data_IF_238701355369
#
_entry.id   IF_238701355369
#
_cell.length_a   1.000
_cell.length_b   1.000
_cell.length_c   1.000
_cell.angle_alpha   90.00
_cell.angle_beta   90.00
_cell.angle_gamma   90.00
#
_symmetry.space_group_name_H-M   'P 1'
#
loop_
_entity.id
_entity.type
_entity.pdbx_description
1 polymer ?
#
# COMPACT_ATOMS: atom_id res chain seq x y z
N UNK A 1 -10.80 -40.48 -54.25
CA UNK A 1 -10.13 -41.45 -54.23
C UNK A 1 -8.80 -41.23 -53.13
N UNK A 2 -8.76 -42.24 -52.36
CA UNK A 2 -7.50 -42.12 -52.03
C UNK A 2 -6.79 -41.74 -50.16
N UNK A 3 -6.72 -43.19 -49.64
CA UNK A 3 -6.85 -42.60 -48.03
C UNK A 3 -5.55 -43.13 -47.39
N UNK A 4 -4.71 -42.36 -46.57
CA UNK A 4 -3.89 -42.35 -44.90
C UNK A 4 -2.95 -43.26 -45.26
N UNK A 5 -1.66 -42.96 -44.76
CA UNK A 5 -1.32 -43.39 -43.60
C UNK A 5 0.12 -42.37 -43.73
N UNK A 6 0.46 -42.44 -42.09
CA UNK A 6 1.85 -41.96 -42.05
C UNK A 6 3.02 -43.00 -41.95
N UNK A 7 4.54 -42.36 -41.82
CA UNK A 7 5.30 -42.67 -40.98
C UNK A 7 6.44 -42.22 -41.30
N UNK A 8 7.28 -41.78 -40.37
CA UNK A 8 8.69 -41.62 -39.91
C UNK A 8 9.80 -41.48 -40.42
N UNK A 9 10.44 -40.33 -39.99
CA UNK A 9 11.61 -40.27 -40.19
C UNK A 9 12.57 -39.06 -39.24
N UNK A 10 11.76 -39.17 -37.71
CA UNK A 10 12.73 -38.94 -36.61
C UNK A 10 13.68 -39.62 -35.37
N UNK A 11 15.13 -39.75 -36.22
CA UNK A 11 16.46 -40.45 -35.92
C UNK A 11 16.81 -39.62 -36.04
N UNK A 12 17.55 -38.87 -35.83
CA UNK A 12 18.39 -39.18 -34.51
C UNK A 12 19.07 -37.44 -33.82
N UNK A 13 19.00 -37.35 -32.60
CA UNK A 13 19.93 -36.78 -31.63
C UNK A 13 19.90 -35.06 -31.77
N UNK A 14 19.55 -34.35 -30.49
CA UNK A 14 20.20 -33.30 -30.25
C UNK A 14 19.34 -31.73 -29.83
N UNK A 15 19.06 -32.20 -28.21
CA UNK A 15 18.42 -30.36 -27.97
C UNK A 15 17.08 -30.03 -28.11
N UNK A 16 16.40 -30.35 -27.49
CA UNK A 16 14.78 -29.55 -27.37
C UNK A 16 15.25 -27.92 -27.38
N UNK A 17 14.85 -27.32 -28.37
CA UNK A 17 14.59 -26.24 -29.01
C UNK A 17 12.81 -26.01 -29.02
N UNK A 18 12.19 -25.98 -27.76
CA UNK A 18 11.06 -25.76 -27.97
C UNK A 18 10.97 -23.73 -28.58
N UNK A 19 10.54 -24.24 -30.07
CA UNK A 19 10.07 -22.96 -30.65
C UNK A 19 8.98 -21.98 -29.93
N UNK A 20 8.84 -21.77 -28.65
CA UNK A 20 7.80 -21.15 -27.81
C UNK A 20 8.25 -19.47 -28.53
N UNK A 21 7.46 -19.09 -29.80
CA UNK A 21 7.44 -17.74 -30.05
C UNK A 21 6.26 -17.16 -29.21
N UNK A 22 7.08 -16.45 -28.18
CA UNK A 22 6.03 -15.89 -27.08
C UNK A 22 5.60 -14.71 -28.16
N UNK A 23 4.28 -14.18 -28.24
CA UNK A 23 3.83 -12.93 -28.18
C UNK A 23 4.71 -11.99 -27.42
N UNK A 24 5.41 -10.59 -27.97
CA UNK A 24 5.69 -9.76 -26.97
C UNK A 24 4.64 -9.21 -25.98
N UNK A 25 5.04 -9.82 -24.76
CA UNK A 25 4.13 -8.62 -23.76
C UNK A 25 4.18 -7.64 -23.86
N UNK A 26 2.90 -7.01 -23.85
CA UNK A 26 2.91 -5.54 -24.34
C UNK A 26 2.79 -5.00 -22.77
N UNK A 27 3.65 -4.24 -22.95
CA UNK A 27 4.56 -3.67 -21.95
C UNK A 27 3.24 -2.09 -21.47
N UNK A 28 2.70 -1.93 -20.28
CA UNK A 28 2.32 -0.61 -19.82
C UNK A 28 2.85 0.26 -19.93
N UNK A 29 4.07 0.58 -20.22
CA UNK A 29 5.23 1.73 -19.93
C UNK A 29 6.06 1.60 -21.37
N UNK A 30 5.76 1.07 -22.38
CA UNK A 30 6.53 1.28 -23.75
C UNK A 30 5.82 0.58 -25.00
N UNK A 31 5.91 1.30 -26.37
CA UNK A 31 5.08 1.12 -27.46
C UNK A 31 6.25 0.59 -28.37
N UNK A 32 7.15 -0.29 -27.56
CA UNK A 32 8.64 -1.19 -28.81
C UNK A 32 7.70 -2.48 -28.49
N UNK A 33 7.13 -2.59 -30.29
CA UNK A 33 7.15 -3.46 -31.26
C UNK A 33 8.55 -4.82 -31.33
N UNK A 34 9.11 -4.29 -31.01
CA UNK A 34 10.78 -4.57 -31.43
C UNK A 34 11.58 -5.41 -30.53
N UNK A 35 13.13 -5.60 -30.88
CA UNK A 35 13.82 -5.77 -29.92
C UNK A 35 14.07 -4.45 -29.07
N UNK A 36 13.54 -4.47 -27.76
CA UNK A 36 13.14 -4.07 -26.45
C UNK A 36 15.09 -3.34 -25.93
N UNK A 37 15.33 -2.30 -25.81
CA UNK A 37 16.62 -2.34 -25.02
C UNK A 37 16.42 -1.36 -23.76
N UNK A 38 16.64 -2.06 -22.32
CA UNK A 38 15.87 -1.15 -21.16
C UNK A 38 17.07 0.09 -21.25
N UNK A 39 16.43 0.83 -20.37
CA UNK A 39 16.77 2.39 -19.84
C UNK A 39 18.24 2.11 -19.15
N UNK A 40 19.24 2.96 -19.22
CA UNK A 40 20.70 3.27 -18.61
C UNK A 40 20.65 3.91 -17.69
N UNK A 41 21.94 3.65 -16.51
CA UNK A 41 21.61 4.93 -15.29
C UNK A 41 22.13 6.00 -15.84
N UNK A 42 22.44 6.95 -16.96
CA UNK A 42 22.39 7.56 -17.75
C UNK A 42 21.03 8.56 -18.16
N UNK A 43 20.11 7.70 -18.71
CA UNK A 43 19.01 8.07 -19.26
C UNK A 43 18.13 6.42 -18.38
N UNK A 44 17.60 6.87 -16.82
CA UNK A 44 16.48 5.92 -16.75
C UNK A 44 15.74 5.99 -16.67
N UNK A 45 14.69 6.56 -17.96
CA UNK A 45 13.44 6.75 -17.84
C UNK A 45 13.20 6.87 -19.94
N UNK A 46 14.67 6.65 -20.66
CA UNK A 46 14.89 6.89 -22.00
C UNK A 46 15.32 5.36 -22.74
N UNK A 47 14.39 4.35 -23.47
CA UNK A 47 14.88 3.43 -24.39
C UNK A 47 14.86 3.28 -25.85
N UNK A 48 15.57 2.69 -25.97
CA UNK A 48 15.98 1.93 -27.77
C UNK A 48 15.19 1.03 -28.11
N UNK A 49 14.24 0.95 -29.33
CA UNK A 49 13.75 0.03 -30.25
C UNK A 49 14.41 -0.49 -31.33
N UNK A 50 14.70 -1.63 -31.67
CA UNK A 50 15.31 -1.69 -32.50
C UNK A 50 13.82 -2.69 -33.41
N UNK A 51 13.23 -2.07 -34.90
CA UNK A 51 12.76 -3.19 -35.61
C UNK A 51 13.00 -3.33 -37.00
N UNK A 52 12.72 -4.57 -37.45
CA UNK A 52 13.59 -4.97 -38.80
C UNK A 52 12.72 -4.33 -39.95
N UNK A 53 11.93 -3.78 -39.79
CA UNK A 53 11.02 -3.17 -40.62
C UNK A 53 11.45 -1.24 -40.53
N UNK A 54 10.72 -0.71 -39.66
CA UNK A 54 11.41 0.77 -39.10
C UNK A 54 12.35 1.19 -38.92
N UNK A 55 13.67 0.16 -38.56
CA UNK A 55 14.95 0.25 -37.99
C UNK A 55 14.44 0.74 -36.22
N UNK A 56 15.85 1.63 -36.22
CA UNK A 56 15.96 2.20 -34.66
C UNK A 56 14.82 3.02 -34.03
N UNK A 57 14.58 3.18 -33.13
CA UNK A 57 13.91 4.10 -32.93
C UNK A 57 14.19 4.03 -31.20
N UNK A 58 13.64 5.36 -30.48
CA UNK A 58 14.15 5.73 -29.27
C UNK A 58 12.45 6.12 -28.53
N UNK A 59 12.61 6.19 -27.33
CA UNK A 59 10.94 6.72 -26.92
C UNK A 59 11.43 6.82 -25.60
N UNK A 60 10.60 7.15 -24.58
CA UNK A 60 10.12 7.96 -22.83
C UNK A 60 9.33 6.48 -22.76
N UNK A 61 9.74 6.05 -21.10
CA UNK A 61 8.98 5.50 -20.66
C UNK A 61 7.53 6.09 -20.09
N UNK A 62 6.25 5.58 -20.37
CA UNK A 62 5.08 6.45 -19.51
C UNK A 62 5.49 6.63 -18.13
N UNK A 63 4.17 7.57 -17.98
CA UNK A 63 4.28 7.81 -16.46
C UNK A 63 3.80 6.93 -15.18
N UNK A 64 4.94 6.55 -14.38
CA UNK A 64 4.63 5.62 -13.28
C UNK A 64 5.62 4.62 -13.34
N UNK A 65 6.35 4.38 -14.50
CA UNK A 65 7.21 3.32 -15.07
C UNK A 65 8.23 3.32 -14.13
N UNK A 66 8.73 2.29 -13.58
CA UNK A 66 10.17 2.44 -12.11
C UNK A 66 11.31 2.29 -13.22
N UNK A 67 11.93 3.38 -12.26
CA UNK A 67 13.26 3.78 -12.48
C UNK A 67 14.14 3.60 -11.53
N UNK A 68 15.74 3.96 -11.92
CA UNK A 68 16.61 3.56 -10.85
C UNK A 68 17.70 5.50 -10.86
N UNK A 69 17.60 5.66 -9.73
CA UNK A 69 18.33 7.15 -9.68
C UNK A 69 20.22 7.02 -9.57
N UNK A 70 20.73 7.41 -10.49
CA UNK A 70 22.17 7.12 -10.62
C UNK A 70 23.18 7.85 -9.86
N UNK A 71 22.51 7.83 -8.76
CA UNK A 71 23.33 8.92 -8.12
C UNK A 71 23.69 8.06 -6.36
N UNK A 72 24.72 7.34 -6.49
CA UNK A 72 25.08 6.77 -4.83
C UNK A 72 23.96 5.95 -4.11
N UNK A 73 23.26 5.76 -4.53
CA UNK A 73 22.12 4.85 -3.42
C UNK A 73 20.82 4.31 -4.80
N UNK A 74 20.81 2.65 -4.27
CA UNK A 74 19.91 2.29 -5.76
C UNK A 74 18.73 2.75 -5.41
N UNK A 75 17.83 3.70 -4.68
CA UNK A 75 16.41 4.22 -4.65
C UNK A 75 15.41 4.52 -5.76
N UNK A 76 14.17 3.51 -5.57
CA UNK A 76 13.34 3.29 -6.21
C UNK A 76 12.99 4.52 -6.74
N UNK A 77 12.50 4.56 -7.95
CA UNK A 77 12.11 6.09 -8.81
C UNK A 77 11.13 5.84 -9.60
N UNK A 78 9.76 6.44 -10.35
CA UNK A 78 9.07 6.54 -11.34
C UNK A 78 9.71 7.17 -12.37
N UNK A 79 9.49 7.27 -13.66
CA UNK A 79 9.33 8.07 -14.91
C UNK A 79 8.25 9.23 -14.64
N UNK A 80 8.24 10.43 -14.79
CA UNK A 80 6.95 11.08 -15.01
C UNK A 80 7.75 12.42 -15.67
N UNK A 81 7.79 12.78 -16.70
CA UNK A 81 7.48 13.21 -18.45
C UNK A 81 8.93 13.00 -18.84
N UNK A 82 9.48 11.54 -18.25
CA UNK A 82 10.90 10.99 -18.88
C UNK A 82 11.63 11.43 -18.17
N UNK A 83 11.40 11.88 -16.90
CA UNK A 83 12.41 12.09 -15.69
C UNK A 83 12.16 11.00 -14.60
N UNK A 84 13.33 10.72 -14.28
CA UNK A 84 13.21 9.67 -13.06
C UNK A 84 13.19 10.07 -11.75
N UNK A 85 12.34 10.37 -10.79
CA UNK A 85 11.60 11.23 -9.62
C UNK A 85 11.80 10.51 -8.63
N UNK A 86 12.57 10.57 -7.71
CA UNK A 86 12.71 9.31 -6.11
C UNK A 86 11.08 9.73 -5.97
N UNK A 87 10.25 8.14 -5.89
CA UNK A 87 8.83 8.17 -5.18
C UNK A 87 9.81 7.34 -3.71
N UNK A 88 10.17 8.19 -2.79
CA UNK A 88 10.24 8.10 -1.38
C UNK A 88 8.98 7.53 -1.03
N UNK A 89 8.27 6.65 -1.03
CA UNK A 89 7.03 6.08 -0.51
C UNK A 89 7.01 7.43 0.83
N UNK A 90 5.55 7.86 1.09
CA UNK A 90 5.35 9.27 1.88
C UNK A 90 5.68 8.57 3.19
N UNK A 91 6.76 8.28 3.63
CA UNK A 91 6.94 8.18 5.13
C UNK A 91 7.46 8.81 6.64
N UNK A 92 7.59 10.57 5.24
CA UNK A 92 7.29 11.38 6.17
C UNK A 92 5.73 12.11 5.38
N UNK A 93 5.12 12.01 6.35
CA UNK A 93 4.30 12.67 6.48
C UNK A 93 4.63 14.36 6.09
N UNK A 94 3.69 15.07 5.70
CA UNK A 94 3.77 16.63 5.73
C UNK A 94 3.32 17.24 7.14
N UNK A 95 4.05 18.21 7.70
CA UNK A 95 3.60 18.72 8.84
C UNK A 95 2.25 19.76 8.90
N UNK A 96 1.14 19.06 8.35
CA UNK A 96 -0.30 19.52 7.99
C UNK A 96 -1.28 18.54 9.04
N UNK A 97 -1.01 18.28 9.88
CA UNK A 97 -1.71 17.30 11.16
C UNK A 97 -2.91 16.63 10.79
N UNK A 98 -2.63 15.86 9.28
CA UNK A 98 -3.64 14.93 8.94
C UNK A 98 -2.92 13.43 8.78
N UNK A 99 -3.64 13.05 9.32
CA UNK A 99 -3.45 11.21 9.79
C UNK A 99 -4.05 10.60 8.11
N UNK A 100 -3.19 9.74 7.43
CA UNK A 100 -3.43 9.22 6.18
C UNK A 100 -3.12 8.03 6.19
N UNK A 101 -3.71 6.96 7.73
CA UNK A 101 -3.32 5.85 7.71
C UNK A 101 -4.72 5.30 7.41
N UNK A 102 -5.07 4.15 7.23
CA UNK A 102 -6.07 3.25 6.87
C UNK A 102 -6.88 2.33 7.82
N UNK A 103 -6.56 2.66 8.82
CA UNK A 103 -7.22 2.85 10.57
C UNK A 103 -6.88 3.34 11.53
N UNK A 104 -7.31 3.11 13.13
CA UNK A 104 -6.64 3.93 14.09
C UNK A 104 -5.71 4.58 13.94
N UNK A 105 -5.64 5.42 14.41
CA UNK A 105 -3.93 6.34 14.47
C UNK A 105 -3.01 5.64 15.75
N UNK A 106 -2.13 4.71 15.88
CA UNK A 106 -1.98 3.55 17.26
C UNK A 106 -0.91 5.45 18.32
N UNK A 107 -0.89 6.39 18.13
CA UNK A 107 -0.77 7.61 18.44
C UNK A 107 -1.30 8.79 18.30
N UNK A 108 -1.29 9.67 19.20
CA UNK A 108 -1.52 11.00 18.73
C UNK A 108 -0.60 11.87 17.88
N UNK A 109 0.58 11.39 17.90
CA UNK A 109 1.80 12.10 17.67
C UNK A 109 2.53 11.33 16.25
N UNK A 110 3.08 12.13 15.30
CA UNK A 110 3.70 11.77 14.29
C UNK A 110 4.73 12.46 14.24
N UNK A 111 5.94 12.22 13.26
CA UNK A 111 7.34 12.85 12.94
C UNK A 111 6.80 13.10 10.90
N UNK A 112 7.16 14.61 10.83
CA UNK A 112 7.30 14.98 9.90
C UNK A 112 8.54 15.87 9.49
N UNK A 113 8.70 15.99 8.02
CA UNK A 113 9.45 16.98 8.02
C UNK A 113 8.68 18.47 7.29
N UNK A 114 9.71 19.50 7.92
CA UNK A 114 9.17 20.70 7.30
C UNK A 114 9.75 21.31 6.19
N UNK A 115 9.34 22.14 5.85
CA UNK A 115 9.99 22.88 4.58
C UNK A 115 11.26 22.92 4.31
N UNK A 116 12.00 22.64 5.13
CA UNK A 116 13.65 22.90 5.36
C UNK A 116 13.76 21.46 5.48
N UNK A 117 13.34 20.61 5.39
CA UNK A 117 13.56 19.62 5.50
C UNK A 117 13.88 18.62 7.09
N UNK A 118 13.71 19.33 8.02
CA UNK A 118 13.85 19.28 8.90
C UNK A 118 12.89 18.57 9.76
N UNK A 119 13.45 17.11 10.52
CA UNK A 119 12.58 16.31 11.10
C UNK A 119 11.81 17.16 12.35
N UNK A 120 10.63 16.63 12.67
CA UNK A 120 9.65 17.50 13.87
C UNK A 120 9.07 16.52 14.49
N UNK A 121 8.24 16.23 15.42
CA UNK A 121 7.22 15.80 16.13
C UNK A 121 6.07 16.87 16.07
N UNK A 122 5.02 15.98 15.58
CA UNK A 122 4.10 16.76 15.81
C UNK A 122 2.83 16.12 16.19
N UNK A 123 1.83 17.19 16.32
CA UNK A 123 0.45 16.04 16.94
C UNK A 123 -0.63 15.92 15.89
N UNK A 124 -1.30 15.15 15.44
CA UNK A 124 -2.62 14.98 14.74
C UNK A 124 -3.39 16.23 15.35
N UNK A 125 -4.67 16.36 14.35
CA UNK A 125 -4.94 17.27 14.70
C UNK A 125 -6.59 16.70 15.49
N UNK A 126 -6.77 17.95 16.24
CA UNK A 126 -8.08 17.36 17.37
C UNK A 126 -9.19 16.28 16.38
N UNK A 127 -9.65 15.81 17.27
CA UNK A 127 -10.73 14.59 16.35
C UNK A 127 -10.43 13.71 15.44
N UNK A 128 -9.00 13.85 15.65
CA UNK A 128 -8.29 12.48 14.53
C UNK A 128 -8.45 10.98 15.18
N UNK A 129 -9.18 9.84 14.82
CA UNK A 129 -9.82 8.98 15.40
C UNK A 129 -7.80 8.18 15.70
N UNK A 130 -7.96 7.61 16.88
CA UNK A 130 -7.02 6.84 17.54
C UNK A 130 -7.62 5.87 18.29
N UNK A 131 -6.45 4.86 18.80
CA UNK A 131 -6.25 3.82 19.57
C UNK A 131 -5.35 3.31 20.12
N UNK A 132 -5.13 3.27 21.48
CA UNK A 132 -4.09 3.09 22.00
C UNK A 132 -3.80 2.05 22.36
N UNK A 133 -1.72 2.10 21.54
CA UNK A 133 -1.19 0.64 21.87
C UNK A 133 -0.14 0.86 22.99
N UNK A 134 0.03 -0.68 23.03
CA UNK A 134 1.42 -0.91 24.25
C UNK A 134 2.41 -0.87 23.19
N UNK A 135 3.49 -1.49 24.20
CA UNK A 135 4.92 -1.21 23.28
C UNK A 135 5.05 -2.97 22.41
N UNK A 136 4.09 -4.02 22.85
CA UNK A 136 4.34 -4.76 21.66
C UNK A 136 3.09 -4.43 20.51
N UNK A 137 2.49 -3.19 20.84
CA UNK A 137 1.51 -2.97 19.52
C UNK A 137 -0.23 -3.32 19.44
N UNK A 138 -0.47 -4.10 20.92
CA UNK A 138 -1.74 -4.72 21.57
C UNK A 138 -2.72 -3.20 21.61
N UNK A 139 -3.73 -3.34 20.91
CA UNK A 139 -4.84 -2.16 22.04
C UNK A 139 -4.68 -2.47 23.23
N UNK A 140 -4.91 -1.27 23.53
CA UNK A 140 -5.30 -1.20 25.02
C UNK A 140 -6.17 0.02 25.27
N UNK A 141 -7.32 -0.03 26.02
CA UNK A 141 -8.75 0.72 25.96
C UNK A 141 -9.24 0.76 24.85
N UNK A 142 -10.41 1.79 25.10
CA UNK A 142 -11.37 2.34 24.20
C UNK A 142 -10.32 2.87 23.07
N UNK A 143 -11.03 2.95 22.16
CA UNK A 143 -10.96 3.59 20.75
C UNK A 143 -11.51 4.83 20.96
N UNK A 144 -10.66 6.43 20.95
CA UNK A 144 -10.80 7.60 21.11
C UNK A 144 -10.54 8.65 19.99
N UNK A 145 -10.47 9.82 20.39
CA UNK A 145 -10.07 10.69 19.60
C UNK A 145 -9.00 11.81 19.90
N UNK A 146 -8.03 12.30 19.28
CA UNK A 146 -7.01 12.73 19.71
C UNK A 146 -6.67 14.07 19.99
N UNK A 147 -6.26 14.33 21.29
CA UNK A 147 -6.71 15.59 22.10
C UNK A 147 -5.23 16.27 22.55
N UNK A 148 -4.03 17.19 22.17
CA UNK A 148 -3.32 18.08 22.56
C UNK A 148 -2.18 16.38 22.89
N UNK A 149 -2.46 15.72 22.06
CA UNK A 149 -1.31 14.79 21.20
C UNK A 149 -1.57 13.55 22.47
N UNK A 150 -2.75 13.56 22.85
CA UNK A 150 -3.35 12.43 23.79
C UNK A 150 -4.49 11.75 22.99
N UNK A 151 -4.75 10.36 22.89
CA UNK A 151 -5.71 9.34 23.09
C UNK A 151 -6.44 10.08 23.90
N UNK A 152 -7.82 10.55 23.31
CA UNK A 152 -8.77 10.79 24.71
C UNK A 152 -9.78 9.02 24.07
N UNK A 153 -9.62 8.22 25.00
CA UNK A 153 -10.93 7.26 25.18
C UNK A 153 -12.40 7.86 25.00
N UNK A 154 -13.19 6.82 23.97
CA UNK A 154 -14.47 7.35 23.74
C UNK A 154 -15.16 7.15 25.14
N UNK A 155 -15.01 6.83 26.15
CA UNK A 155 -15.20 6.51 27.60
C UNK A 155 -14.93 7.69 28.30
N UNK A 156 -14.29 8.47 27.90
CA UNK A 156 -13.64 9.17 28.60
C UNK A 156 -14.06 10.90 27.91
N UNK A 157 -14.26 10.93 27.07
CA UNK A 157 -15.10 12.01 26.14
C UNK A 157 -16.04 12.52 26.92
N UNK A 158 -16.26 13.29 27.84
CA UNK A 158 -16.99 14.72 28.09
C UNK A 158 -18.44 14.28 27.73
N UNK A 159 -19.81 13.99 27.80
CA UNK A 159 -21.02 13.63 27.33
C UNK A 159 -21.15 14.99 25.91
N UNK A 160 -20.93 15.59 25.93
CA UNK A 160 -20.96 16.92 24.97
C UNK A 160 -20.67 16.45 23.63
N UNK A 161 -20.28 15.67 23.18
CA UNK A 161 -19.09 15.28 22.02
C UNK A 161 -19.95 14.04 21.20
N UNK A 162 -21.46 14.03 21.10
CA UNK A 162 -22.01 12.71 20.34
C UNK A 162 -21.42 12.96 18.87
N UNK A 163 -20.72 13.83 18.30
CA UNK A 163 -20.14 13.97 16.96
C UNK A 163 -18.69 13.29 17.18
N UNK A 164 -18.63 12.98 18.16
CA UNK A 164 -17.05 12.31 18.48
C UNK A 164 -17.17 10.65 18.11
N UNK A 165 -17.92 10.30 19.19
CA UNK A 165 -18.45 8.57 19.00
C UNK A 165 -18.81 8.12 17.52
N UNK A 166 -19.59 8.70 16.83
CA UNK A 166 -19.64 8.87 15.04
C UNK A 166 -18.02 8.81 14.49
N UNK A 167 -17.31 9.39 14.84
CA UNK A 167 -16.24 9.66 14.29
C UNK A 167 -15.19 8.40 14.75
N UNK A 168 -15.18 8.27 15.56
CA UNK A 168 -14.18 6.67 16.00
C UNK A 168 -15.18 5.28 15.57
N UNK A 169 -16.61 5.41 15.79
CA UNK A 169 -17.06 4.20 15.41
C UNK A 169 -17.50 4.30 14.00
N UNK A 170 -17.21 5.21 13.15
CA UNK A 170 -17.54 5.32 12.00
C UNK A 170 -17.09 4.06 10.93
N UNK A 171 -18.45 3.51 10.06
CA UNK A 171 -18.00 2.16 9.56
C UNK A 171 -16.95 2.18 8.54
N UNK A 172 -16.31 2.90 8.49
CA UNK A 172 -14.79 2.69 7.77
C UNK A 172 -13.82 1.81 8.39
N UNK A 173 -14.45 2.03 9.78
CA UNK A 173 -13.15 1.69 10.91
C UNK A 173 -13.64 0.00 11.23
N UNK A 174 -15.23 -0.47 10.73
CA UNK A 174 -15.40 -1.88 11.16
C UNK A 174 -15.09 -2.49 9.94
N UNK A 175 -14.07 -3.17 10.56
CA UNK A 175 -13.48 -4.35 9.51
C UNK A 175 -13.37 -5.44 10.22
N UNK A 176 -13.70 -5.63 11.75
CA UNK A 176 -13.26 -7.30 12.11
C UNK A 176 -14.70 -7.76 11.81
N UNK A 177 -14.10 -9.47 11.74
CA UNK A 177 -14.79 -10.41 11.69
C UNK A 177 -16.18 -10.20 13.03
N UNK A 178 -16.97 -10.69 13.17
CA UNK A 178 -17.74 -11.05 13.84
C UNK A 178 -17.17 -12.16 14.95
N UNK A 179 -17.33 -11.65 16.32
CA UNK A 179 -16.38 -13.07 17.17
C UNK A 179 -16.81 -13.35 17.84
N UNK A 180 -17.37 -14.89 18.84
CA UNK A 180 -18.05 -14.98 20.00
C UNK A 180 -17.09 -14.41 20.96
N UNK A 181 -17.93 -14.10 21.90
CA UNK A 181 -17.19 -13.97 23.60
C UNK A 181 -17.77 -15.42 23.91
N UNK A 182 -16.18 -15.69 24.02
CA UNK A 182 -16.01 -17.16 24.87
C UNK A 182 -15.88 -16.85 26.24
N UNK A 183 -15.90 -15.92 26.84
CA UNK A 183 -15.39 -15.84 28.60
C UNK A 183 -16.96 -15.32 29.28
N UNK A 184 -16.81 -15.46 30.26
CA UNK A 184 -18.23 -15.19 31.17
C UNK A 184 -18.23 -14.26 31.85
N UNK A 185 -17.61 -12.85 31.24
CA UNK A 185 -17.36 -11.44 31.92
C UNK A 185 -18.21 -10.80 31.36
N UNK A 186 -19.12 -10.16 32.05
CA UNK A 186 -19.95 -9.17 31.58
C UNK A 186 -18.86 -8.20 30.60
N UNK A 187 -18.88 -7.73 29.87
CA UNK A 187 -18.12 -6.83 28.51
C UNK A 187 -18.95 -5.31 29.36
N UNK A 188 -17.28 -4.54 29.49
CA UNK A 188 -18.34 -2.53 29.33
C UNK A 188 -18.54 -2.46 28.33
N UNK A 189 -18.32 -2.89 27.29
CA UNK A 189 -18.28 -2.57 25.23
C UNK A 189 -18.28 -3.93 24.40
N UNK A 190 -19.51 -3.98 23.76
CA UNK A 190 -19.69 -4.81 23.06
C UNK A 190 -18.48 -4.91 21.72
N UNK A 191 -17.59 -4.01 21.80
CA UNK A 191 -16.65 -3.73 20.34
C UNK A 191 -15.39 -4.41 20.75
N UNK A 192 -14.49 -5.27 19.70
CA UNK A 192 -13.20 -6.23 20.02
C UNK A 192 -12.93 -5.16 19.43
N UNK A 193 -11.07 -5.07 18.85
CA UNK A 193 -10.04 -4.63 17.62
C UNK A 193 -9.55 -6.01 17.15
N UNK A 194 -9.43 -5.65 16.02
CA UNK A 194 -8.64 -6.74 15.25
C UNK A 194 -7.49 -5.87 14.29
N UNK A 195 -6.43 -6.57 13.75
CA UNK A 195 -5.00 -6.09 13.10
C UNK A 195 -5.51 -6.88 11.23
N UNK A 196 -5.79 -5.47 10.32
CA UNK A 196 -5.81 -6.19 9.32
C UNK A 196 -4.68 -5.30 8.34
N UNK A 197 -4.26 -6.04 7.84
CA UNK A 197 -3.38 -5.56 6.53
C UNK A 197 -2.70 -4.62 7.27
N UNK A 198 -2.08 -4.76 8.85
CA UNK A 198 -1.34 -3.93 9.11
C UNK A 198 -1.86 -2.49 10.20
N UNK A 199 -2.74 -2.06 9.73
CA UNK A 199 -4.01 -1.03 11.01
C UNK A 199 -4.99 -2.13 11.82
N UNK A 200 -5.13 -1.23 12.37
CA UNK A 200 -6.47 -1.21 13.81
C UNK A 200 -7.72 -1.20 13.42
N UNK A 201 -8.71 -2.02 13.12
CA UNK A 201 -10.20 -1.31 12.94
C UNK A 201 -11.10 -2.46 14.47
N UNK A 202 -12.25 -1.66 14.40
CA UNK A 202 -12.91 -2.50 15.20
C UNK A 202 -14.11 -3.41 14.53
N UNK A 203 -14.92 -3.93 15.68
CA UNK A 203 -15.81 -5.38 14.92
C UNK A 203 -17.13 -5.19 16.49
N UNK A 204 -18.32 -5.85 15.92
CA UNK A 204 -18.63 -6.43 17.56
C UNK A 204 -18.55 -7.91 17.63
N UNK A 205 -18.74 -8.18 18.85
CA UNK A 205 -19.24 -9.92 19.45
C UNK A 205 -20.12 -10.00 18.90
N UNK A 206 -20.77 -11.27 18.74
CA UNK A 206 -21.98 -11.67 18.04
C UNK A 206 -22.49 -12.06 19.59
N UNK A 207 -23.76 -11.35 19.60
CA UNK A 207 -25.03 -11.32 20.48
C UNK A 207 -24.99 -12.05 21.21
N UNK A 208 -25.27 -11.96 22.87
CA UNK A 208 -25.18 -12.20 24.69
C UNK A 208 -24.03 -12.12 25.43
N UNK A 209 -23.12 -11.39 25.08
CA UNK A 209 -22.14 -10.76 25.79
C UNK A 209 -22.80 -9.40 26.33
N UNK A 210 -23.18 -10.02 27.57
CA UNK A 210 -24.09 -8.72 28.91
C UNK A 210 -22.92 -7.63 28.60
N UNK A 211 -23.67 -6.36 27.46
CA UNK A 211 -22.51 -4.97 27.76
C UNK A 211 -23.71 -4.31 28.37
N UNK A 212 -23.01 -3.57 29.41
CA UNK A 212 -23.59 -2.76 30.34
C UNK A 212 -23.39 -1.47 29.84
#
# INVERSE_FOLDING_TARGET
MGKITASILCFLAGAIGSCCAANPAYSPWHHCKGHYITPGPKSPCAYYCYNLITGWSHGTLGDGAPCTLSMGRHTAGQCIRGVCIEISPPWYATCDGVYRGRGYAPSCHYTCRDRLGQRKRKNYFYGTPCLNTDKLGNPFGAAGICKNGRCIEHDDLEVAHTGATRKVFSSKYHKCQLKQHLTKNILSDCLHYCRRSGAWYYGLYKDYSICQ
#
